data_IF_096075434923
#
_entry.id   IF_096075434923
#
_cell.length_a   1.000
_cell.length_b   1.000
_cell.length_c   1.000
_cell.angle_alpha   90.00
_cell.angle_beta   90.00
_cell.angle_gamma   90.00
#
_symmetry.space_group_name_H-M   'P 1'
#
loop_
_entity.id
_entity.type
_entity.pdbx_description
1 polymer ?
#
# COMPACT_ATOMS: atom_id res chain seq x y z
N UNK A 1 39.45 -23.30 3.01
CA UNK A 1 37.93 -22.78 3.86
C UNK A 1 37.37 -21.40 2.68
N UNK A 2 36.98 -22.25 1.95
CA UNK A 2 36.01 -21.74 1.09
C UNK A 2 34.45 -20.80 1.76
N UNK A 3 35.13 -19.48 1.10
CA UNK A 3 34.13 -18.30 2.08
C UNK A 3 32.57 -18.58 0.98
N UNK A 4 31.75 -19.45 1.44
CA UNK A 4 30.35 -18.85 1.09
C UNK A 4 29.39 -17.98 1.25
N UNK A 5 29.83 -16.76 0.48
CA UNK A 5 29.24 -15.74 0.56
C UNK A 5 27.57 -16.32 0.07
N UNK A 6 26.94 -16.82 1.37
CA UNK A 6 25.49 -16.73 0.99
C UNK A 6 25.01 -15.44 0.86
N UNK A 7 24.61 -15.13 -0.45
CA UNK A 7 23.60 -13.94 -1.02
C UNK A 7 22.34 -14.45 -0.44
N UNK A 8 22.48 -13.88 0.40
CA UNK A 8 20.85 -13.19 0.97
C UNK A 8 20.00 -12.63 -0.18
N UNK A 9 18.87 -13.90 -0.95
CA UNK A 9 18.17 -13.56 -1.46
C UNK A 9 17.60 -12.27 -1.48
N UNK A 10 17.89 -11.39 -1.86
CA UNK A 10 17.54 -9.96 -2.37
C UNK A 10 16.01 -9.78 -2.98
N UNK A 11 15.37 -10.62 -2.86
CA UNK A 11 14.11 -11.11 -3.72
C UNK A 11 12.96 -10.53 -2.46
N UNK A 12 13.94 -9.38 -1.90
CA UNK A 12 12.27 -9.12 -1.29
C UNK A 12 11.40 -8.53 -2.20
N UNK A 13 10.35 -9.99 -2.22
CA UNK A 13 9.20 -9.66 -2.94
C UNK A 13 8.75 -8.54 -2.95
N UNK A 14 8.72 -7.83 -4.01
CA UNK A 14 8.06 -6.68 -3.93
C UNK A 14 6.48 -7.00 -3.66
N UNK A 15 6.13 -5.88 -2.52
CA UNK A 15 4.36 -5.76 -2.34
C UNK A 15 4.05 -5.19 -3.64
N UNK A 16 2.54 -6.23 -3.70
CA UNK A 16 1.78 -5.50 -4.18
C UNK A 16 1.16 -4.51 -3.80
N UNK A 17 0.22 -3.46 -4.60
CA UNK A 17 -0.74 -2.77 -4.38
C UNK A 17 -1.89 -2.53 -3.34
N UNK A 18 -2.32 -3.98 -3.55
CA UNK A 18 -3.03 -4.37 -3.22
C UNK A 18 -2.44 -5.14 -1.29
N UNK A 19 -1.68 -4.83 -1.18
CA UNK A 19 -0.46 -5.85 -0.32
C UNK A 19 -0.57 -4.71 0.38
N UNK A 20 0.39 -3.65 0.06
CA UNK A 20 0.59 -1.94 0.37
C UNK A 20 -0.99 -1.46 1.12
N UNK A 21 -1.92 -1.35 0.41
CA UNK A 21 -3.28 -0.78 0.88
C UNK A 21 -3.67 -1.60 2.08
N UNK A 22 -3.68 -3.49 2.37
CA UNK A 22 -3.96 -3.55 3.05
C UNK A 22 -3.18 -3.78 4.43
N UNK A 23 -1.82 -2.80 4.20
CA UNK A 23 -1.36 -2.91 5.49
C UNK A 23 -1.25 -1.06 5.93
N UNK A 24 -1.89 -0.53 4.96
CA UNK A 24 -2.19 1.11 5.53
C UNK A 24 -3.82 1.01 5.87
N UNK A 25 -4.67 -0.43 5.52
CA UNK A 25 -6.12 -0.01 6.27
C UNK A 25 -5.76 -0.49 7.67
N UNK A 26 -5.24 -1.74 7.83
CA UNK A 26 -4.69 -1.95 9.48
C UNK A 26 -4.05 -1.15 10.04
N UNK A 27 -3.00 -0.52 9.66
CA UNK A 27 -2.35 0.75 10.67
C UNK A 27 -3.35 1.78 10.98
N UNK A 28 -4.24 2.16 10.10
CA UNK A 28 -5.42 3.19 10.17
C UNK A 28 -6.44 2.57 11.16
N UNK A 29 -6.91 0.94 11.04
CA UNK A 29 -8.07 0.75 12.31
C UNK A 29 -6.98 0.61 14.11
N UNK A 30 -5.35 -0.17 13.72
CA UNK A 30 -4.82 -0.06 14.90
C UNK A 30 -4.67 1.64 15.27
N UNK A 31 -4.78 2.58 15.36
CA UNK A 31 -4.52 4.16 15.07
C UNK A 31 -6.22 4.08 15.75
N UNK A 32 -7.13 3.96 15.50
CA UNK A 32 -8.61 4.37 15.79
C UNK A 32 -8.83 5.36 15.20
N UNK A 33 -8.32 5.22 13.20
CA UNK A 33 -9.10 6.14 12.53
C UNK A 33 -9.99 5.21 11.36
N UNK A 34 -11.21 5.92 11.10
CA UNK A 34 -11.99 4.87 10.05
C UNK A 34 -10.92 5.56 8.92
N UNK A 35 -10.84 3.78 8.73
CA UNK A 35 -9.88 3.19 7.47
C UNK A 35 -10.26 3.91 6.29
N UNK A 36 -11.43 3.78 5.56
CA UNK A 36 -12.48 3.84 4.43
C UNK A 36 -12.41 4.93 4.08
N UNK A 37 -12.75 6.07 5.23
CA UNK A 37 -12.46 7.14 4.93
C UNK A 37 -11.19 8.26 4.94
N UNK A 38 -10.37 7.61 5.38
CA UNK A 38 -8.53 8.30 5.25
C UNK A 38 -8.59 7.52 3.82
N UNK A 39 -8.87 6.30 3.45
CA UNK A 39 -8.32 6.00 1.88
C UNK A 39 -8.87 6.86 1.24
N UNK A 40 -10.19 6.80 1.63
CA UNK A 40 -10.85 7.93 -0.13
C UNK A 40 -10.21 9.08 0.18
N UNK A 41 -10.08 10.03 1.27
CA UNK A 41 -9.29 11.07 1.51
C UNK A 41 -8.16 11.30 0.82
N UNK A 42 -7.54 10.30 0.99
CA UNK A 42 -6.15 10.48 0.27
C UNK A 42 -5.85 10.27 -0.88
N UNK A 43 -7.14 9.78 -1.35
CA UNK A 43 -7.16 8.85 -3.21
C UNK A 43 -7.12 9.98 -3.95
N UNK A 44 -8.62 10.85 -3.59
CA UNK A 44 -8.89 12.20 -4.02
C UNK A 44 -7.94 13.30 -3.62
N UNK A 45 -7.75 13.56 -2.61
CA UNK A 45 -6.79 14.43 -2.65
C UNK A 45 -5.00 14.65 -2.54
N UNK A 46 -5.00 13.70 -2.57
CA UNK A 46 -3.34 13.53 -2.95
C UNK A 46 -2.62 13.53 -1.12
N UNK A 47 -3.36 14.13 -0.11
CA UNK A 47 -2.76 14.49 0.88
C UNK A 47 -2.16 13.62 1.61
N UNK A 48 -0.74 13.22 2.44
CA UNK A 48 -0.54 11.77 2.90
C UNK A 48 -0.71 12.57 4.36
N UNK A 49 -1.36 13.45 4.73
CA UNK A 49 -1.72 13.81 6.07
C UNK A 49 -2.96 12.97 6.39
N UNK A 50 -3.96 12.40 5.67
CA UNK A 50 -4.94 11.39 5.80
C UNK A 50 -4.21 10.15 6.36
N UNK A 51 -2.99 9.52 6.32
CA UNK A 51 -2.25 8.73 6.45
C UNK A 51 -1.36 8.62 7.54
N UNK A 52 -1.97 7.81 8.75
CA UNK A 52 -0.71 7.11 9.66
C UNK A 52 0.01 7.02 9.45
N UNK A 53 1.24 7.96 10.19
CA UNK A 53 3.01 7.32 10.10
C UNK A 53 3.04 6.28 11.17
N UNK A 54 2.21 5.51 11.33
CA UNK A 54 2.31 4.27 12.32
C UNK A 54 2.67 2.92 11.22
N UNK A 55 3.74 2.30 11.78
CA UNK A 55 3.87 0.91 10.61
C UNK A 55 4.59 1.25 9.66
N UNK A 56 4.79 2.56 9.32
CA UNK A 56 5.39 2.97 7.89
C UNK A 56 3.94 3.00 6.82
N UNK A 57 2.85 3.50 7.22
CA UNK A 57 1.89 3.41 6.23
C UNK A 57 1.79 4.37 5.50
N UNK A 58 1.84 6.18 6.02
CA UNK A 58 1.90 7.30 5.22
C UNK A 58 3.33 6.88 3.79
N UNK A 59 4.06 5.99 4.35
CA UNK A 59 5.48 5.74 3.49
C UNK A 59 5.29 4.79 2.48
N UNK A 60 4.46 3.53 2.56
CA UNK A 60 4.18 2.70 1.71
C UNK A 60 2.87 2.81 0.74
N UNK A 61 2.09 3.92 1.56
CA UNK A 61 1.44 4.53 -0.09
C UNK A 61 1.27 5.63 -0.70
N UNK A 62 2.78 6.41 -0.12
CA UNK A 62 3.51 6.89 -1.23
C UNK A 62 4.15 6.73 -2.35
N UNK A 63 4.04 4.97 -2.25
CA UNK A 63 5.14 4.50 -3.36
C UNK A 63 4.38 4.01 -3.89
N UNK A 64 3.08 3.49 -4.06
CA UNK A 64 1.93 3.59 -5.24
C UNK A 64 1.98 4.68 -5.75
N UNK A 65 1.27 4.47 -6.88
CA UNK A 65 1.56 5.05 -8.51
C UNK A 65 -0.23 5.28 -7.79
N UNK A 66 -1.10 6.09 -7.55
CA UNK A 66 -2.48 6.59 -7.19
C UNK A 66 -3.37 6.57 -8.38
N UNK A 67 -2.88 6.87 -9.26
CA UNK A 67 -3.62 6.63 -10.93
C UNK A 67 -4.05 5.33 -11.48
N UNK A 68 -2.30 4.60 -11.15
CA UNK A 68 -2.77 2.94 -11.54
C UNK A 68 -3.31 2.06 -10.68
N UNK A 69 -3.69 2.91 -9.37
CA UNK A 69 -4.42 2.28 -8.31
C UNK A 69 -6.13 2.24 -8.31
N UNK A 70 -6.38 3.54 -8.79
CA UNK A 70 -7.33 3.87 -9.12
C UNK A 70 -8.68 3.27 -10.14
N UNK A 71 -7.34 2.73 -11.25
CA UNK A 71 -7.80 2.50 -12.46
C UNK A 71 -7.84 0.77 -12.17
N UNK A 72 -7.06 -0.05 -11.50
CA UNK A 72 -6.96 -1.57 -10.89
C UNK A 72 -8.29 -1.70 -10.40
N UNK A 73 -8.42 -0.62 -9.25
CA UNK A 73 -9.96 -0.40 -8.94
C UNK A 73 -11.34 -0.48 -9.24
N UNK A 74 -10.83 0.30 -10.41
CA UNK A 74 -11.89 0.45 -11.53
C UNK A 74 -12.39 -0.51 -12.45
N UNK A 75 -10.90 -0.97 -12.64
CA UNK A 75 -11.52 -2.14 -13.70
C UNK A 75 -12.21 -3.59 -13.06
N UNK A 76 -11.63 -3.73 -11.48
CA UNK A 76 -12.48 -4.75 -10.87
C UNK A 76 -13.85 -4.34 -10.65
N UNK A 77 -14.23 -3.13 -10.26
CA UNK A 77 -15.26 -2.89 -10.04
C UNK A 77 -16.69 -2.72 -11.17
N UNK A 78 -15.84 -2.69 -12.12
CA UNK A 78 -16.69 -2.91 -13.73
C UNK A 78 -16.90 -3.72 -14.36
N UNK A 79 -16.23 -4.89 -13.86
CA UNK A 79 -15.94 -6.93 -13.98
C UNK A 79 -15.23 -6.66 -15.50
N UNK A 80 -14.00 -5.79 -15.69
CA UNK A 80 -13.49 -5.72 -17.17
C UNK A 80 -12.53 -6.90 -17.33
N UNK A 81 -11.55 -7.12 -16.14
CA UNK A 81 -10.52 -8.06 -15.73
C UNK A 81 -11.26 -9.67 -15.55
N UNK A 82 -12.27 -9.76 -15.63
CA UNK A 82 -13.12 -11.55 -15.34
C UNK A 82 -12.67 -12.79 -17.13
#
# INVERSE_FOLDING_TARGET
>A
MEKNTIMFDSFKMQKTNKQILEEVYRALEEKDYNPIDQLVGYLISGDPSYITSYNNARTMIKSIDRDELIAEMLREYVDIDK
#
